data_IF_909311700495
#
_entry.id   IF_909311700495
#
_cell.length_a   1.000
_cell.length_b   1.000
_cell.length_c   1.000
_cell.angle_alpha   90.00
_cell.angle_beta   90.00
_cell.angle_gamma   90.00
#
_symmetry.space_group_name_H-M   'P 1'
#
loop_
_entity.id
_entity.type
_entity.pdbx_description
1 polymer ?
#
# COMPACT_ATOMS: atom_id res chain seq x y z
N UNK A 1 46.89 17.54 62.49
CA UNK A 1 47.18 16.41 61.37
C UNK A 1 46.07 16.45 61.09
N UNK A 2 45.81 17.11 59.43
CA UNK A 2 45.26 17.26 58.79
C UNK A 2 45.32 15.84 57.66
N UNK A 3 44.33 14.98 57.17
CA UNK A 3 44.21 14.43 56.16
C UNK A 3 43.86 14.74 54.73
N UNK A 4 44.30 14.59 53.98
CA UNK A 4 44.03 14.83 52.51
C UNK A 4 42.97 13.71 52.33
N UNK A 5 41.94 14.86 51.96
CA UNK A 5 40.74 14.16 51.07
C UNK A 5 40.85 14.04 49.71
N UNK A 6 41.12 12.45 49.29
CA UNK A 6 41.98 11.89 47.97
C UNK A 6 40.13 12.22 46.89
N UNK A 7 40.05 13.44 45.72
CA UNK A 7 39.02 13.02 45.04
C UNK A 7 39.48 11.94 43.93
N UNK A 8 38.74 11.02 43.84
CA UNK A 8 38.86 10.23 42.53
C UNK A 8 37.58 10.43 41.62
N UNK A 9 38.47 11.38 40.75
CA UNK A 9 37.71 11.38 39.37
C UNK A 9 37.38 10.41 38.46
N UNK A 10 36.25 10.03 38.61
CA UNK A 10 35.67 9.09 37.86
C UNK A 10 35.22 9.57 36.15
N UNK A 11 36.26 9.72 35.48
CA UNK A 11 35.88 9.23 34.04
C UNK A 11 35.68 8.81 33.63
N UNK A 12 33.84 8.99 33.37
CA UNK A 12 33.18 8.01 32.40
C UNK A 12 33.32 8.41 31.14
N UNK A 13 34.04 7.40 30.74
CA UNK A 13 33.97 6.99 29.07
C UNK A 13 32.99 6.59 28.75
N UNK A 14 32.18 7.71 28.28
CA UNK A 14 30.90 7.86 27.15
C UNK A 14 31.66 7.03 25.91
N UNK A 15 31.80 5.98 25.57
CA UNK A 15 31.90 5.37 24.36
C UNK A 15 30.60 5.45 23.19
N UNK A 16 31.05 6.14 22.05
CA UNK A 16 30.59 6.62 21.26
C UNK A 16 29.64 5.38 20.79
N UNK A 17 28.20 5.48 20.92
CA UNK A 17 27.20 4.36 19.98
C UNK A 17 27.21 4.26 18.76
N UNK A 18 28.01 3.63 17.98
CA UNK A 18 28.38 3.23 16.85
C UNK A 18 27.07 3.09 16.06
N UNK A 19 26.59 4.52 15.80
CA UNK A 19 25.11 4.45 14.55
C UNK A 19 25.95 3.50 13.60
N UNK A 20 25.39 2.54 13.03
CA UNK A 20 26.15 2.14 12.12
C UNK A 20 25.72 2.78 10.74
N UNK A 21 26.71 3.30 10.41
CA UNK A 21 26.49 4.52 9.40
C UNK A 21 26.43 3.56 8.15
N UNK A 22 25.70 4.04 7.04
CA UNK A 22 24.96 3.81 5.79
C UNK A 22 26.45 3.80 5.05
N UNK A 23 26.68 2.79 4.56
CA UNK A 23 27.83 2.68 3.66
C UNK A 23 27.78 3.64 2.44
N UNK A 24 28.92 4.79 2.71
CA UNK A 24 28.74 5.52 1.70
C UNK A 24 29.58 4.97 0.44
N UNK A 25 29.25 5.49 -1.20
CA UNK A 25 29.95 5.23 -2.18
C UNK A 25 30.60 6.30 -3.04
N UNK A 26 31.71 6.06 -4.33
CA UNK A 26 31.91 7.37 -4.48
C UNK A 26 31.32 8.27 -5.75
N UNK A 27 30.12 7.08 -6.19
CA UNK A 27 29.24 8.02 -7.24
C UNK A 27 27.75 6.66 -6.87
N UNK A 28 26.89 7.74 -7.37
CA UNK A 28 25.09 6.96 -7.20
C UNK A 28 25.12 5.78 -7.35
N UNK A 29 25.86 5.63 -8.90
CA UNK A 29 25.97 4.57 -10.06
C UNK A 29 26.51 3.29 -9.00
N UNK A 30 27.30 3.29 -8.34
CA UNK A 30 27.90 2.40 -7.25
C UNK A 30 27.02 1.92 -6.14
N UNK A 31 26.25 3.08 -5.88
CA UNK A 31 25.39 2.80 -4.69
C UNK A 31 24.18 2.18 -5.26
N UNK A 32 23.42 2.71 -6.42
CA UNK A 32 22.59 1.47 -7.27
C UNK A 32 22.74 0.26 -7.52
N UNK A 33 23.86 -0.21 -8.16
CA UNK A 33 24.29 -1.26 -8.54
C UNK A 33 24.91 -2.02 -7.27
N UNK A 34 25.12 -1.79 -6.18
CA UNK A 34 25.22 -2.48 -4.85
C UNK A 34 23.56 -2.61 -4.60
N UNK A 35 22.85 -1.70 -4.55
CA UNK A 35 21.43 -2.11 -3.93
C UNK A 35 20.64 -3.41 -5.09
N UNK A 36 21.15 -3.67 -6.63
CA UNK A 36 20.60 -4.52 -7.35
C UNK A 36 21.02 -5.67 -6.91
N UNK A 37 22.35 -5.72 -6.73
CA UNK A 37 23.28 -6.66 -6.10
C UNK A 37 22.46 -7.49 -5.04
N UNK A 38 22.32 -6.40 -4.02
CA UNK A 38 21.64 -7.00 -2.57
C UNK A 38 19.91 -7.38 -2.99
N UNK A 39 19.74 -6.98 -3.65
CA UNK A 39 17.83 -7.41 -4.03
C UNK A 39 17.59 -8.40 -4.94
N UNK A 40 18.92 -8.83 -5.45
CA UNK A 40 18.83 -10.14 -6.86
C UNK A 40 19.65 -11.17 -5.49
N UNK A 41 20.19 -11.32 -5.06
CA UNK A 41 21.00 -11.85 -3.80
C UNK A 41 20.03 -12.34 -2.41
N UNK A 42 18.96 -11.73 -2.65
CA UNK A 42 17.88 -10.89 -1.18
C UNK A 42 18.85 -11.28 0.22
N UNK A 43 20.24 -10.46 0.14
CA UNK A 43 20.78 -9.97 0.94
C UNK A 43 20.45 -9.26 2.06
N UNK A 44 19.80 -9.35 2.99
CA UNK A 44 19.08 -8.32 4.24
C UNK A 44 20.24 -7.73 5.07
N UNK A 45 21.62 -8.57 4.82
CA UNK A 45 22.42 -7.83 5.64
C UNK A 45 23.26 -6.52 4.72
N UNK A 46 23.27 -6.56 3.57
CA UNK A 46 23.77 -6.06 2.72
C UNK A 46 22.73 -4.45 2.23
N UNK A 47 21.53 -4.93 2.46
CA UNK A 47 20.52 -4.19 2.39
C UNK A 47 20.10 -2.97 3.62
N UNK A 48 20.67 -3.60 4.82
CA UNK A 48 20.83 -2.75 6.02
C UNK A 48 22.13 -1.90 6.31
N UNK A 49 23.03 -2.55 5.35
CA UNK A 49 24.05 -1.67 5.10
C UNK A 49 24.01 -0.32 4.41
N UNK A 50 22.69 -0.55 3.33
CA UNK A 50 22.60 0.33 2.40
C UNK A 50 21.42 1.26 2.50
N UNK A 51 20.60 0.80 3.26
CA UNK A 51 19.65 1.47 3.91
C UNK A 51 19.44 1.98 5.24
N UNK A 52 20.23 1.62 5.99
CA UNK A 52 20.18 1.24 7.72
C UNK A 52 19.33 0.89 7.72
N UNK A 53 19.99 0.10 9.07
CA UNK A 53 19.05 -0.93 9.96
C UNK A 53 17.57 -0.43 10.04
N UNK A 54 16.88 0.12 10.00
CA UNK A 54 15.42 0.78 10.45
C UNK A 54 14.67 0.82 8.78
N UNK A 55 15.34 0.59 7.83
CA UNK A 55 14.70 0.83 7.00
C UNK A 55 13.38 0.48 6.53
N UNK A 56 12.86 -0.69 6.92
CA UNK A 56 11.60 -1.70 7.14
C UNK A 56 10.70 -0.93 7.71
N UNK A 57 10.61 0.50 8.47
CA UNK A 57 9.97 1.52 8.81
C UNK A 57 8.97 2.48 8.34
N UNK A 58 9.76 2.33 7.20
CA UNK A 58 9.54 3.30 5.92
C UNK A 58 8.80 2.65 4.66
N UNK A 59 8.34 1.26 4.90
CA UNK A 59 7.86 0.76 3.95
C UNK A 59 6.00 0.57 4.65
N UNK A 60 5.32 0.43 3.82
CA UNK A 60 3.57 0.22 4.06
C UNK A 60 4.31 -1.21 5.14
N UNK A 61 3.09 -1.28 6.11
CA UNK A 61 2.24 -2.70 6.85
C UNK A 61 2.15 -3.61 5.83
N UNK A 62 1.83 -3.62 4.74
CA UNK A 62 2.01 -4.74 4.32
C UNK A 62 3.68 -5.35 3.38
N UNK A 63 4.12 -4.56 3.28
CA UNK A 63 5.89 -4.52 3.14
C UNK A 63 5.96 -4.78 1.54
N UNK A 64 7.02 -4.99 1.27
CA UNK A 64 7.64 -5.09 -0.08
C UNK A 64 6.76 -6.46 -0.60
N UNK A 65 6.25 -6.08 -1.92
CA UNK A 65 5.90 -7.10 -2.58
C UNK A 65 6.53 -8.06 -3.37
N UNK A 66 6.95 -9.35 -2.84
CA UNK A 66 7.85 -10.37 -3.98
C UNK A 66 8.26 -10.01 -5.19
N UNK A 67 7.04 -9.71 -6.20
CA UNK A 67 7.05 -9.79 -7.15
C UNK A 67 7.27 -8.08 -7.84
N UNK A 68 7.32 -7.28 -6.72
CA UNK A 68 8.30 -6.08 -7.13
C UNK A 68 9.46 -6.36 -7.33
N UNK A 69 10.19 -7.21 -6.56
CA UNK A 69 11.75 -7.16 -6.62
C UNK A 69 12.06 -7.70 -7.92
N UNK A 70 11.18 -8.79 -8.50
CA UNK A 70 11.40 -9.47 -9.37
C UNK A 70 11.40 -8.84 -10.52
N UNK A 71 10.36 -7.62 -11.05
CA UNK A 71 10.03 -6.88 -11.83
C UNK A 71 11.07 -5.55 -12.06
N UNK A 72 11.55 -5.00 -10.42
CA UNK A 72 12.62 -4.71 -10.64
C UNK A 72 14.36 -4.93 -11.35
N UNK A 73 14.45 -6.38 -10.98
CA UNK A 73 15.29 -6.55 -11.40
C UNK A 73 15.18 -7.35 -12.77
N UNK A 74 14.31 -7.49 -13.79
CA UNK A 74 13.81 -7.46 -15.11
C UNK A 74 14.25 -6.43 -15.83
N UNK A 75 13.08 -4.63 -14.85
CA UNK A 75 13.71 -4.06 -15.77
C UNK A 75 15.28 -3.19 -15.57
N UNK A 76 15.93 -3.26 -14.52
CA UNK A 76 17.14 -3.09 -14.23
C UNK A 76 17.83 -3.83 -15.19
N UNK A 77 17.83 -5.02 -15.99
CA UNK A 77 18.73 -5.48 -16.92
C UNK A 77 18.21 -5.03 -18.65
N UNK A 78 17.04 -4.66 -18.57
CA UNK A 78 16.93 -3.73 -19.70
C UNK A 78 17.37 -1.89 -19.77
N UNK A 79 17.37 -1.58 -18.71
CA UNK A 79 17.65 -0.53 -18.34
C UNK A 79 17.93 0.34 -17.11
N UNK A 80 18.90 1.11 -16.94
CA UNK A 80 19.34 1.56 -15.85
C UNK A 80 20.07 2.82 -16.01
N UNK A 81 19.30 3.93 -15.30
CA UNK A 81 19.85 5.23 -15.35
C UNK A 81 20.00 5.87 -14.24
N UNK A 82 20.82 6.75 -14.03
CA UNK A 82 20.91 7.94 -12.63
C UNK A 82 20.75 9.13 -13.33
N UNK A 83 19.82 10.21 -12.77
CA UNK A 83 19.42 11.65 -13.14
C UNK A 83 19.92 11.86 -12.20
N UNK A 84 20.98 12.71 -12.15
CA UNK A 84 21.65 13.38 -10.73
C UNK A 84 21.25 14.85 -11.12
N UNK A 85 20.92 15.91 -9.68
CA UNK A 85 20.75 16.98 -9.88
C UNK A 85 21.35 17.72 -8.82
N UNK A 86 22.31 18.14 -8.21
CA UNK A 86 23.22 18.73 -7.35
C UNK A 86 24.27 17.46 -6.73
N UNK A 87 23.50 17.56 -5.49
CA UNK A 87 24.09 16.55 -4.46
C UNK A 87 22.88 15.41 -4.18
N UNK A 88 21.57 15.33 -4.80
CA UNK A 88 20.95 14.43 -5.01
C UNK A 88 21.08 13.46 -6.61
N UNK A 89 20.61 12.46 -6.64
CA UNK A 89 20.41 11.45 -7.74
C UNK A 89 19.04 10.93 -7.59
N UNK A 90 18.56 10.03 -8.48
CA UNK A 90 17.54 9.04 -8.53
C UNK A 90 17.75 7.76 -9.80
N UNK A 91 17.37 6.99 -9.19
CA UNK A 91 17.34 5.52 -9.66
C UNK A 91 16.36 5.53 -11.03
N UNK A 92 16.58 5.45 -12.66
CA UNK A 92 15.68 4.93 -13.14
C UNK A 92 15.92 3.69 -14.14
N UNK A 93 14.07 2.64 -13.85
CA UNK A 93 14.71 1.23 -14.84
C UNK A 93 13.30 1.25 -15.15
N UNK A 94 14.15 0.51 -16.72
CA UNK A 94 13.41 -0.25 -17.47
C UNK A 94 12.58 0.64 -18.64
N UNK A 95 12.20 0.47 -19.74
CA UNK A 95 11.81 0.88 -20.89
C UNK A 95 11.00 2.28 -20.81
N UNK A 96 10.41 1.98 -19.48
CA UNK A 96 9.26 3.43 -19.24
C UNK A 96 9.56 4.13 -17.91
N UNK A 97 10.90 3.98 -17.92
CA UNK A 97 11.96 4.54 -16.69
C UNK A 97 11.12 5.48 -15.26
N UNK A 98 11.21 3.77 -15.16
CA UNK A 98 10.32 3.82 -13.49
C UNK A 98 11.54 4.43 -12.46
N UNK A 99 11.03 5.13 -11.61
CA UNK A 99 11.91 5.77 -11.03
C UNK A 99 11.86 5.04 -9.18
N UNK A 100 12.74 4.79 -8.80
CA UNK A 100 12.91 4.21 -7.73
C UNK A 100 12.85 5.43 -6.77
N UNK A 101 11.57 5.29 -5.72
CA UNK A 101 11.47 6.29 -4.68
C UNK A 101 12.37 6.79 -3.49
N UNK A 102 13.26 5.99 -3.35
CA UNK A 102 14.01 6.48 -2.43
C UNK A 102 15.56 7.01 -3.57
N UNK A 103 15.90 8.44 -3.16
CA UNK A 103 16.72 9.13 -3.67
C UNK A 103 18.04 8.84 -2.80
N UNK A 104 19.23 9.13 -3.62
CA UNK A 104 20.76 8.95 -3.36
C UNK A 104 21.37 10.16 -3.32
N UNK A 105 21.93 10.52 -1.93
CA UNK A 105 22.15 11.38 -1.61
C UNK A 105 23.55 11.92 -1.33
N UNK A 106 24.44 12.92 -1.78
CA UNK A 106 25.77 13.14 -1.30
C UNK A 106 26.19 14.05 -0.19
N UNK A 107 26.72 13.36 0.84
CA UNK A 107 27.35 14.00 1.86
C UNK A 107 29.00 14.08 1.35
N UNK A 108 29.25 14.77 3.24
CA UNK A 108 31.46 14.66 2.83
C UNK A 108 31.96 13.31 2.90
N UNK A 109 30.99 12.20 3.57
CA UNK A 109 31.81 10.77 2.81
C UNK A 109 31.21 10.38 1.53
N UNK A 110 30.50 10.69 0.89
CA UNK A 110 30.05 10.07 -0.38
C UNK A 110 28.32 10.10 -0.48
N UNK A 111 28.26 9.00 -1.63
CA UNK A 111 26.82 8.83 -1.92
C UNK A 111 26.28 7.81 -1.03
N UNK A 112 24.82 7.81 -0.65
CA UNK A 112 23.92 7.25 0.41
C UNK A 112 22.80 7.23 -0.15
N UNK A 113 21.75 6.31 -0.11
CA UNK A 113 20.61 6.19 -0.07
C UNK A 113 19.51 6.81 1.14
N UNK A 114 18.91 7.70 0.96
CA UNK A 114 17.92 8.56 1.88
C UNK A 114 16.03 7.82 1.98
N UNK A 115 16.14 6.91 3.16
CA UNK A 115 14.62 6.02 3.18
C UNK A 115 14.32 7.50 3.33
N UNK A 116 14.24 7.96 4.48
CA UNK A 116 13.28 9.20 4.99
C UNK A 116 13.21 10.11 4.03
N UNK A 117 13.51 10.93 3.03
CA UNK A 117 13.41 11.55 2.35
C UNK A 117 12.49 10.65 0.96
N UNK A 118 12.71 9.50 1.08
CA UNK A 118 11.76 8.73 -0.01
C UNK A 118 10.52 8.65 0.59
N UNK A 119 10.39 8.50 1.93
CA UNK A 119 8.78 7.76 2.50
C UNK A 119 8.05 8.56 1.83
N UNK A 120 7.54 9.71 2.14
CA UNK A 120 6.00 10.50 1.44
C UNK A 120 6.04 9.44 0.18
N UNK A 121 6.91 9.60 -0.66
CA UNK A 121 6.88 9.09 -2.07
C UNK A 121 6.79 7.89 -2.05
N UNK A 122 6.98 6.54 -1.12
CA UNK A 122 6.73 5.28 -1.23
C UNK A 122 5.22 5.44 -0.52
N UNK A 123 5.05 6.03 0.49
CA UNK A 123 3.41 5.98 1.04
C UNK A 123 2.61 6.30 0.10
N UNK A 124 3.04 7.29 -0.76
CA UNK A 124 1.66 8.26 -1.84
C UNK A 124 1.72 6.63 -2.97
N UNK A 125 2.73 6.08 -3.25
CA UNK A 125 2.46 4.87 -4.23
C UNK A 125 1.96 3.90 -3.81
N UNK A 126 1.98 3.60 -2.30
CA UNK A 126 1.18 2.53 -1.78
C UNK A 126 -0.40 2.52 -1.63
N UNK A 127 -0.49 3.96 -1.17
CA UNK A 127 -1.82 4.73 -1.09
C UNK A 127 -2.69 4.53 -2.63
N UNK A 128 -2.10 5.14 -3.80
CA UNK A 128 -2.76 4.86 -4.90
C UNK A 128 -2.75 3.75 -5.69
N UNK A 129 -1.78 2.53 -5.12
CA UNK A 129 -1.99 0.91 -5.31
C UNK A 129 -3.20 0.80 -5.04
N UNK A 130 -3.51 0.69 -3.36
CA UNK A 130 -4.40 0.32 -3.01
C UNK A 130 -5.82 0.83 -3.41
N UNK A 131 -5.96 2.60 -3.40
CA UNK A 131 -6.91 2.86 -4.22
C UNK A 131 -7.66 2.19 -5.63
N UNK A 132 -6.77 2.08 -6.38
CA UNK A 132 -6.72 1.73 -7.53
C UNK A 132 -7.07 0.07 -7.30
N UNK A 133 -6.30 -0.72 -6.35
CA UNK A 133 -7.32 -1.86 -6.54
C UNK A 133 -8.52 -1.73 -5.57
N UNK A 134 -8.81 -0.97 -4.76
CA UNK A 134 -10.37 -0.47 -4.41
C UNK A 134 -11.38 -0.59 -5.49
N UNK A 135 -10.81 0.47 -6.79
CA UNK A 135 -11.88 0.18 -7.53
C UNK A 135 -11.84 -0.74 -8.71
N UNK A 136 -10.51 -1.30 -8.76
CA UNK A 136 -11.35 -2.95 -9.84
C UNK A 136 -11.93 -4.11 -8.60
N UNK A 137 -11.68 -3.57 -7.84
CA UNK A 137 -12.35 -4.58 -6.71
C UNK A 137 -13.96 -3.99 -6.88
N UNK A 138 -14.73 -2.85 -6.91
CA UNK A 138 -15.69 -2.31 -7.11
C UNK A 138 -16.53 -2.59 -8.24
N UNK A 139 -15.72 -2.32 -8.96
CA UNK A 139 -16.07 -3.32 -10.66
C UNK A 139 -16.27 -4.62 -10.66
N UNK A 140 -15.33 -5.23 -10.10
CA UNK A 140 -15.80 -6.87 -9.86
C UNK A 140 -16.53 -7.38 -8.52
N UNK A 141 -17.24 -6.39 -8.28
CA UNK A 141 -18.40 -6.92 -7.16
C UNK A 141 -19.88 -6.40 -8.49
N UNK A 142 -19.48 -5.52 -9.37
CA UNK A 142 -21.02 -5.11 -10.15
C UNK A 142 -21.15 -6.24 -11.27
N UNK A 143 -19.82 -6.78 -11.93
CA UNK A 143 -19.70 -7.79 -12.10
C UNK A 143 -20.82 -8.85 -11.77
N UNK A 144 -19.86 -9.34 -10.63
CA UNK A 144 -20.12 -10.35 -9.46
C UNK A 144 -21.66 -10.68 -9.35
N UNK A 145 -22.70 -8.97 -9.16
CA UNK A 145 -23.69 -8.54 -8.72
C UNK A 145 -24.88 -9.05 -10.29
N UNK A 146 -24.52 -8.89 -11.25
CA UNK A 146 -24.97 -9.38 -12.55
C UNK A 146 -25.09 -10.88 -12.98
N UNK A 147 -24.20 -11.07 -12.41
CA UNK A 147 -23.89 -12.57 -12.67
C UNK A 147 -24.82 -13.19 -11.57
N UNK A 148 -24.68 -12.68 -10.33
CA UNK A 148 -25.89 -13.89 -9.35
C UNK A 148 -27.19 -13.32 -9.86
N UNK A 149 -27.38 -12.17 -10.14
CA UNK A 149 -28.85 -11.40 -10.82
C UNK A 149 -29.25 -12.64 -12.05
N UNK A 150 -28.50 -13.16 -12.97
CA UNK A 150 -28.72 -13.88 -14.18
C UNK A 150 -29.48 -15.05 -13.48
N UNK A 151 -28.84 -15.83 -11.96
CA UNK A 151 -28.70 -17.08 -11.72
C UNK A 151 -30.21 -16.56 -10.81
N UNK A 152 -30.34 -15.61 -10.29
CA UNK A 152 -31.30 -15.99 -9.02
C UNK A 152 -32.23 -15.17 -8.83
N UNK A 153 -32.66 -13.78 -10.14
CA UNK A 153 -33.49 -12.88 -10.82
C UNK A 153 -33.66 -11.67 -9.53
N UNK A 154 -32.86 -11.37 -8.74
CA UNK A 154 -32.67 -10.68 -7.51
C UNK A 154 -30.86 -10.50 -7.33
N UNK A 155 -30.67 -9.59 -6.79
CA UNK A 155 -29.20 -9.48 -6.24
C UNK A 155 -28.91 -9.55 -4.89
N UNK A 156 -27.76 -10.12 -4.61
CA UNK A 156 -27.22 -10.86 -3.68
C UNK A 156 -27.24 -9.54 -2.31
N UNK A 157 -27.64 -9.67 -1.43
CA UNK A 157 -27.48 -8.83 -0.22
C UNK A 157 -26.19 -8.28 0.88
N UNK A 158 -25.56 -10.13 0.47
CA UNK A 158 -24.28 -10.16 0.74
C UNK A 158 -22.88 -9.87 0.20
N UNK A 159 -21.74 -9.82 0.26
CA UNK A 159 -20.59 -9.87 -0.31
C UNK A 159 -20.28 -11.70 -0.31
N UNK A 160 -20.08 -11.91 1.27
CA UNK A 160 -20.07 -13.23 1.76
C UNK A 160 -21.57 -14.02 2.41
N UNK A 161 -21.96 -15.10 1.52
CA UNK A 161 -22.65 -16.34 1.72
C UNK A 161 -22.81 -16.43 3.34
N UNK A 162 -23.88 -16.86 3.82
CA UNK A 162 -23.81 -17.66 5.04
C UNK A 162 -23.52 -19.05 5.04
N UNK A 163 -22.98 -19.34 6.31
CA UNK A 163 -22.69 -21.12 5.82
C UNK A 163 -23.49 -21.57 5.43
N UNK A 164 -23.28 -22.78 4.89
CA UNK A 164 -24.38 -23.94 3.91
C UNK A 164 -24.99 -22.86 2.79
N UNK A 165 -25.38 -21.69 2.64
CA UNK A 165 -26.15 -21.24 1.92
C UNK A 165 -25.16 -20.21 0.12
N UNK A 166 -25.73 -20.05 -0.54
CA UNK A 166 -25.68 -19.03 -1.67
C UNK A 166 -26.16 -17.68 -2.02
N UNK A 167 -26.52 -17.32 -0.41
CA UNK A 167 -27.57 -15.70 -0.43
C UNK A 167 -26.49 -14.68 -0.42
N UNK A 168 -25.66 -15.03 -1.16
CA UNK A 168 -24.35 -13.94 -0.88
C UNK A 168 -23.32 -13.93 -2.02
N UNK A 169 -22.56 -13.02 -2.76
CA UNK A 169 -21.70 -13.48 -3.98
C UNK A 169 -20.47 -14.35 -4.19
N UNK A 170 -20.16 -14.19 -2.66
CA UNK A 170 -18.94 -15.76 -2.73
C UNK A 170 -19.20 -16.45 -1.59
N UNK A 171 -19.40 -17.77 -2.27
CA UNK A 171 -18.73 -18.80 -1.24
C UNK A 171 -17.77 -20.61 -2.24
N UNK A 172 -17.96 -20.79 -0.79
CA UNK A 172 -16.57 -21.73 -0.89
C UNK A 172 -16.99 -22.87 -2.22
N UNK A 173 -16.85 -23.58 -3.11
CA UNK A 173 -16.97 -24.30 -3.82
C UNK A 173 -15.84 -25.59 -4.02
N UNK A 174 -16.67 -26.79 -4.37
CA UNK A 174 -15.14 -27.99 -4.56
C UNK A 174 -14.83 -28.14 -5.57
N UNK A 175 -14.22 -28.54 -6.30
CA UNK A 175 -13.55 -28.99 -7.59
C UNK A 175 -14.94 -29.85 -8.06
N UNK A 176 -15.11 -29.17 -9.66
CA UNK A 176 -16.43 -29.46 -10.24
C UNK A 176 -18.00 -28.89 -9.87
N UNK A 177 -18.15 -28.03 -9.15
CA UNK A 177 -18.78 -26.88 -8.83
C UNK A 177 -18.65 -25.83 -9.40
N UNK A 178 -19.96 -25.00 -9.88
CA UNK A 178 -20.08 -23.87 -10.35
C UNK A 178 -19.37 -23.12 -9.30
N UNK A 179 -18.44 -22.27 -9.67
CA UNK A 179 -18.07 -21.26 -9.09
C UNK A 179 -18.80 -20.06 -8.67
N UNK A 180 -18.45 -19.15 -7.27
CA UNK A 180 -19.07 -18.49 -6.82
C UNK A 180 -18.84 -16.96 -8.15
N UNK A 181 -19.85 -16.02 -7.95
CA UNK A 181 -19.65 -14.72 -8.88
C UNK A 181 -17.93 -14.08 -8.28
N UNK A 182 -17.99 -14.29 -6.96
CA UNK A 182 -16.81 -13.56 -6.53
C UNK A 182 -16.14 -14.28 -6.01
N UNK A 183 -14.80 -14.15 -6.28
CA UNK A 183 -13.81 -14.78 -5.89
C UNK A 183 -13.43 -14.52 -4.31
N UNK A 184 -12.02 -15.64 -3.62
CA UNK A 184 -12.30 -15.62 -2.25
C UNK A 184 -11.32 -14.56 -1.58
N UNK A 185 -11.03 -14.02 -2.74
CA UNK A 185 -10.01 -12.87 -2.36
C UNK A 185 -10.66 -11.19 -1.54
N UNK A 186 -12.16 -11.48 -1.63
CA UNK A 186 -13.02 -10.54 -1.32
C UNK A 186 -13.49 -11.21 0.33
N UNK A 187 -13.22 -12.62 0.72
CA UNK A 187 -12.99 -13.05 2.24
C UNK A 187 -11.63 -12.94 2.98
N UNK A 188 -11.79 -11.85 4.04
CA UNK A 188 -10.44 -11.42 3.85
C UNK A 188 -10.02 -12.73 5.55
N UNK A 189 -8.49 -13.26 5.30
CA UNK A 189 -8.05 -14.22 6.36
C UNK A 189 -8.81 -14.00 7.50
N UNK A 190 -8.92 -12.57 8.20
CA UNK A 190 -9.06 -12.10 9.50
C UNK A 190 -10.23 -10.80 9.29
N UNK A 191 -11.09 -11.04 10.53
CA UNK A 191 -11.86 -9.84 10.94
C UNK A 191 -11.36 -8.67 10.91
N UNK A 192 -11.92 -7.78 9.95
CA UNK A 192 -11.37 -6.33 9.30
C UNK A 192 -10.12 -6.38 9.04
N UNK A 193 -9.55 -7.08 8.41
CA UNK A 193 -7.93 -6.70 8.09
C UNK A 193 -8.06 -6.00 6.76
N UNK A 194 -9.70 -6.08 6.07
CA UNK A 194 -9.72 -5.20 4.63
C UNK A 194 -9.05 -6.11 3.43
N UNK A 195 -8.97 -5.52 2.44
CA UNK A 195 -8.61 -6.15 1.40
C UNK A 195 -7.53 -4.82 0.48
N UNK A 196 -6.48 -4.70 -0.01
CA UNK A 196 -5.60 -4.13 -0.02
C UNK A 196 -5.71 -2.98 0.57
N UNK A 197 -5.95 -2.67 1.68
CA UNK A 197 -5.82 -1.89 2.61
C UNK A 197 -6.90 -0.77 3.08
N UNK A 198 -8.47 -1.63 1.95
CA UNK A 198 -9.71 -1.29 1.79
C UNK A 198 -10.88 -2.11 2.83
N UNK A 199 -11.78 -1.46 3.48
CA UNK A 199 -12.75 -2.00 3.59
C UNK A 199 -14.00 -2.36 3.10
N UNK A 200 -15.18 -3.02 2.90
CA UNK A 200 -16.07 -3.13 1.78
C UNK A 200 -17.51 -3.27 2.49
N UNK A 201 -18.33 -2.70 2.16
CA UNK A 201 -19.80 -2.89 3.03
C UNK A 201 -21.13 -2.57 1.45
N UNK A 202 -21.69 -3.58 1.88
CA UNK A 202 -23.24 -3.07 0.72
C UNK A 202 -23.80 -2.24 1.45
N UNK A 203 -24.53 -1.31 1.02
CA UNK A 203 -25.40 -0.27 1.20
C UNK A 203 -26.78 -0.21 0.21
N UNK A 204 -27.72 0.30 0.87
CA UNK A 204 -28.63 0.19 -0.04
C UNK A 204 -28.90 1.51 -1.67
N UNK A 205 -29.43 1.02 -2.21
CA UNK A 205 -29.69 1.55 -3.43
C UNK A 205 -30.85 2.95 -3.40
N UNK A 206 -30.84 3.91 -4.00
CA UNK A 206 -31.72 4.88 -3.31
C UNK A 206 -32.84 4.39 -3.46
N UNK A 207 -33.87 3.64 -4.56
CA UNK A 207 -34.69 2.93 -4.69
C UNK A 207 -34.61 1.60 -4.13
N UNK A 208 -34.26 1.42 -2.94
CA UNK A 208 -34.46 -0.01 -2.37
C UNK A 208 -34.35 -1.27 -3.61
N UNK A 209 -34.30 -1.59 -4.91
CA UNK A 209 -34.48 -1.74 -5.35
C UNK A 209 -33.02 -2.39 -6.15
N UNK A 210 -32.07 -1.79 -6.23
CA UNK A 210 -30.78 -2.07 -6.33
C UNK A 210 -29.89 -2.69 -5.24
N UNK A 211 -28.43 -2.94 -6.07
CA UNK A 211 -27.05 -2.63 -5.21
C UNK A 211 -26.34 -1.60 -4.79
N UNK A 212 -25.64 -1.58 -4.08
CA UNK A 212 -24.75 -0.44 -4.26
C UNK A 212 -23.44 -1.03 -2.83
N UNK A 213 -22.17 -0.72 -3.33
CA UNK A 213 -21.20 -1.05 -2.35
C UNK A 213 -20.49 0.59 -1.93
N UNK A 214 -20.12 0.75 -1.01
CA UNK A 214 -19.27 1.43 -0.41
C UNK A 214 -18.01 0.91 -0.01
N UNK A 215 -16.85 1.52 0.18
CA UNK A 215 -15.44 1.18 -0.06
C UNK A 215 -14.87 2.44 1.00
N UNK A 216 -14.07 2.09 1.82
CA UNK A 216 -13.17 3.18 2.94
C UNK A 216 -12.21 2.61 3.50
N UNK A 217 -10.59 3.28 3.22
CA UNK A 217 -9.30 2.60 3.67
C UNK A 217 -9.35 2.18 5.45
N UNK A 218 -8.88 1.58 5.36
CA UNK A 218 -8.85 0.78 7.13
C UNK A 218 -8.20 1.63 7.75
N UNK A 219 -7.27 2.22 7.42
CA UNK A 219 -6.70 3.85 7.99
C UNK A 219 -6.10 4.90 7.03
N UNK A 220 -7.33 5.89 6.93
CA UNK A 220 -6.63 7.04 6.27
C UNK A 220 -5.08 7.89 6.45
N UNK A 221 -4.90 8.19 5.47
CA UNK A 221 -3.34 8.92 5.54
C UNK A 221 -2.27 7.67 5.07
N UNK A 222 -2.61 6.38 5.21
CA UNK A 222 -1.68 5.21 5.55
C UNK A 222 -2.07 3.96 4.33
N UNK A 223 -3.17 3.44 4.37
CA UNK A 223 -3.63 2.71 3.35
C UNK A 223 -4.83 3.12 2.39
N UNK A 224 -5.14 4.49 2.13
CA UNK A 224 -6.04 5.03 1.47
C UNK A 224 -6.15 6.68 2.07
N UNK A 225 -7.05 7.55 0.62
CA UNK A 225 -7.15 8.51 1.40
C UNK A 225 -8.18 8.81 1.08
N UNK A 226 -8.65 8.47 -0.07
CA UNK A 226 -10.28 8.79 -1.10
C UNK A 226 -11.52 7.07 -0.28
N UNK A 227 -12.71 7.33 -0.25
CA UNK A 227 -13.56 6.70 -0.01
C UNK A 227 -14.31 6.21 -1.12
N UNK A 228 -14.85 5.44 -1.49
CA UNK A 228 -15.55 5.04 -2.77
C UNK A 228 -16.97 4.78 -2.80
N UNK A 229 -18.00 4.77 -3.73
CA UNK A 229 -19.26 4.33 -4.10
C UNK A 229 -19.21 3.80 -5.34
N UNK A 230 -20.22 3.00 -5.36
CA UNK A 230 -20.56 2.29 -6.29
C UNK A 230 -21.55 1.51 -6.67
N UNK A 231 -22.97 1.75 -7.68
CA UNK A 231 -23.97 0.79 -7.45
C UNK A 231 -23.94 0.21 -9.01
N UNK A 232 -25.19 -0.47 -9.67
CA UNK A 232 -25.37 -1.63 -10.19
C UNK A 232 -25.21 -0.72 -11.73
N UNK A 233 -25.25 0.46 -12.04
CA UNK A 233 -24.47 1.06 -13.17
C UNK A 233 -23.15 1.40 -13.22
N UNK A 234 -22.27 0.94 -12.67
CA UNK A 234 -20.55 0.59 -12.65
C UNK A 234 -20.45 1.98 -13.00
N UNK A 235 -20.93 3.14 -11.94
CA UNK A 235 -20.25 4.37 -12.04
C UNK A 235 -19.60 4.25 -10.69
N UNK A 236 -18.19 4.47 -10.40
CA UNK A 236 -17.40 4.73 -9.22
C UNK A 236 -17.48 6.46 -8.95
N UNK A 237 -17.79 6.62 -7.52
CA UNK A 237 -18.18 8.10 -7.36
C UNK A 237 -16.65 7.97 -5.80
N UNK A 238 -15.96 9.14 -5.97
CA UNK A 238 -15.20 9.17 -4.95
C UNK A 238 -15.38 10.33 -4.07
N UNK A 239 -14.95 10.73 -2.78
CA UNK A 239 -14.52 11.57 -1.47
C UNK A 239 -13.86 11.49 -0.62
N UNK A 240 -12.51 12.06 -0.32
CA UNK A 240 -11.80 12.46 0.97
C UNK A 240 -12.82 12.40 1.99
N UNK A 241 -13.28 11.35 2.71
CA UNK A 241 -13.92 11.83 4.38
C UNK A 241 -12.66 11.85 5.54
N UNK A 242 -11.80 12.28 5.27
CA UNK A 242 -10.71 12.75 6.34
C UNK A 242 -10.64 11.46 7.04
N UNK A 243 -10.04 12.12 8.06
CA UNK A 243 -9.50 11.03 9.66
C UNK A 243 -10.37 10.38 9.75
N UNK A 244 -11.68 10.83 9.72
CA UNK A 244 -12.90 10.08 10.37
C UNK A 244 -13.61 9.50 9.69
N UNK A 245 -12.97 8.65 8.47
CA UNK A 245 -13.42 8.27 6.98
C UNK A 245 -14.31 6.86 7.62
N UNK A 246 -13.69 6.07 8.63
CA UNK A 246 -14.34 4.56 9.59
C UNK A 246 -15.62 5.06 9.80
N UNK A 247 -15.94 6.05 10.81
CA UNK A 247 -16.92 6.85 11.28
C UNK A 247 -17.81 7.28 10.36
N UNK A 248 -17.55 7.74 9.61
CA UNK A 248 -18.88 8.69 8.08
C UNK A 248 -19.09 7.61 7.51
N UNK A 249 -18.31 6.70 7.30
CA UNK A 249 -18.15 5.36 5.95
C UNK A 249 -19.66 4.45 6.86
N UNK A 250 -19.50 4.40 7.83
CA UNK A 250 -20.26 3.42 8.80
C UNK A 250 -21.83 4.38 8.89
N UNK A 251 -22.29 5.71 8.95
CA UNK A 251 -23.19 6.04 8.82
C UNK A 251 -23.86 6.41 7.13
N UNK A 252 -22.93 6.48 6.05
CA UNK A 252 -23.39 5.99 4.99
C UNK A 252 -24.01 4.19 4.77
N UNK A 253 -25.80 4.41 4.74
CA UNK A 253 -26.67 3.39 4.48
C UNK A 253 -26.82 3.58 2.87
N UNK A 254 -26.94 4.72 2.57
CA UNK A 254 -28.03 4.31 1.07
C UNK A 254 -26.65 4.78 0.01
N UNK A 255 -26.65 4.25 -1.58
CA UNK A 255 -26.00 5.07 -2.40
C UNK A 255 -26.71 6.81 -2.95
N UNK A 256 -25.80 7.65 -2.58
CA UNK A 256 -26.62 8.96 -2.32
C UNK A 256 -25.29 10.16 -2.85
N UNK A 257 -24.35 9.45 -3.81
CA UNK A 257 -23.32 10.26 -4.34
C UNK A 257 -23.62 11.88 -4.59
N UNK A 258 -23.69 13.11 -3.66
CA UNK A 258 -23.84 14.25 -3.37
C UNK A 258 -22.80 14.94 -3.94
N UNK A 259 -22.55 15.74 -4.77
CA UNK A 259 -21.20 17.10 -4.80
C UNK A 259 -20.98 18.05 -3.50
N UNK A 260 -21.95 18.29 -2.78
CA UNK A 260 -21.79 19.27 -2.07
C UNK A 260 -21.41 18.18 -0.57
N UNK A 261 -21.49 16.82 -0.37
CA UNK A 261 -20.77 16.55 0.07
C UNK A 261 -19.21 15.95 -0.17
N UNK A 262 -18.88 16.29 -1.14
CA UNK A 262 -17.88 16.25 -1.83
C UNK A 262 -17.69 14.76 -2.61
N UNK A 263 -18.12 14.38 -2.96
CA UNK A 263 -18.55 13.27 -4.03
C UNK A 263 -18.36 13.83 -5.33
N UNK A 264 -17.53 12.75 -5.75
CA UNK A 264 -17.36 13.02 -7.42
C UNK A 264 -17.23 12.02 -8.12
N UNK A 265 -17.61 12.02 -9.15
CA UNK A 265 -17.31 10.44 -10.36
C UNK A 265 -16.25 10.26 -10.82
N UNK A 266 -15.47 9.12 -11.06
CA UNK A 266 -14.57 8.99 -11.69
C UNK A 266 -14.56 9.03 -13.00
N UNK A 267 -13.98 9.90 -13.75
CA UNK A 267 -13.97 9.59 -15.02
C UNK A 267 -12.91 8.55 -15.13
N UNK A 268 -13.27 7.16 -16.18
CA UNK A 268 -12.74 6.20 -16.64
C UNK A 268 -12.28 6.31 -17.99
#
# INVERSE_FOLDING_TARGET
MRKPLQIALLTLMLSPLAAFAQQPFPTPEKAASALADALNHRDKAALNNLLGDNWQQFLPTDGIDPNAVDRFQRDWQVKHVIVQQGNSAWLDVGSEAWRLPIPIVKDEQGWRFDMAAGEDEILTRAIGRNELSAIAAMHAYVDAQQDYYQMNHRWAQKIISSEGKKDGLYWPTSPGETPSPLGPAFSPAEPGAGYHGYRFRNIADNDNQGVALLAWPVEWGETGVMSFMIDQNDQVWQANLGEESATKAQAITHFAPDSAAGWQPINQ
#
